data_IF_055099788014
#
_entry.id   IF_055099788014
#
_cell.length_a   1.000
_cell.length_b   1.000
_cell.length_c   1.000
_cell.angle_alpha   90.00
_cell.angle_beta   90.00
_cell.angle_gamma   90.00
#
_symmetry.space_group_name_H-M   'P 1'
#
loop_
_entity.id
_entity.type
_entity.pdbx_description
1 polymer ?
#
# COMPACT_ATOMS: atom_id res chain seq x y z
N UNK A 1 32.31 27.37 -1.53
CA UNK A 1 31.40 26.67 -2.23
C UNK A 1 30.80 27.60 -3.02
N UNK A 2 30.41 28.56 -4.74
CA UNK A 2 30.02 28.89 -5.26
C UNK A 2 28.39 28.86 -5.13
N UNK A 3 27.63 30.22 -4.40
CA UNK A 3 25.97 30.35 -4.38
C UNK A 3 25.11 29.79 -5.54
N UNK A 4 25.63 29.80 -6.99
CA UNK A 4 24.86 29.20 -7.81
C UNK A 4 25.09 27.71 -7.59
N UNK A 5 26.29 27.32 -7.40
CA UNK A 5 26.43 25.79 -6.83
C UNK A 5 25.43 25.31 -5.76
N UNK A 6 25.65 25.80 -4.94
CA UNK A 6 24.39 25.22 -3.58
C UNK A 6 23.35 25.70 -3.93
N UNK A 7 22.83 26.21 -4.78
CA UNK A 7 21.54 26.44 -5.58
C UNK A 7 20.95 25.26 -6.23
N UNK A 8 22.33 24.87 -7.52
CA UNK A 8 22.20 23.81 -8.46
C UNK A 8 22.06 22.64 -7.65
N UNK A 9 22.68 22.37 -6.47
CA UNK A 9 22.81 21.08 -5.56
C UNK A 9 21.59 20.80 -4.78
N UNK A 10 21.45 22.02 -4.20
CA UNK A 10 19.74 22.19 -3.66
C UNK A 10 18.41 21.56 -4.44
N UNK A 11 18.54 22.37 -5.84
CA UNK A 11 17.23 21.73 -6.61
C UNK A 11 17.33 20.32 -7.62
N UNK A 12 18.54 20.15 -7.21
CA UNK A 12 18.72 18.82 -7.84
C UNK A 12 18.43 17.81 -6.58
N UNK A 13 18.69 18.36 -5.22
CA UNK A 13 18.49 17.46 -3.94
C UNK A 13 16.52 16.82 -4.16
N UNK A 14 15.85 18.34 -4.13
CA UNK A 14 14.68 18.34 -4.33
C UNK A 14 14.13 17.59 -5.84
N UNK A 15 15.02 16.84 -7.08
CA UNK A 15 14.38 16.39 -7.63
C UNK A 15 14.12 17.33 -9.32
N UNK A 16 14.45 18.65 -8.87
CA UNK A 16 14.02 19.78 -9.49
C UNK A 16 15.11 19.90 -11.44
N UNK A 17 16.27 18.82 -10.87
CA UNK A 17 17.19 18.55 -11.90
C UNK A 17 17.59 18.00 -12.30
N UNK A 18 17.77 16.88 -13.40
CA UNK A 18 18.59 15.65 -13.26
C UNK A 18 19.42 15.46 -12.88
N UNK A 19 20.62 14.30 -12.31
CA UNK A 19 21.68 14.29 -12.50
C UNK A 19 22.69 14.67 -13.57
N UNK A 20 21.69 14.45 -14.62
CA UNK A 20 22.56 14.98 -15.87
C UNK A 20 22.68 16.56 -16.12
N UNK A 21 21.66 17.05 -15.69
CA UNK A 21 21.79 18.62 -15.94
C UNK A 21 22.40 19.19 -15.02
N UNK A 22 22.92 19.13 -13.38
CA UNK A 22 23.60 19.31 -12.56
C UNK A 22 25.13 19.10 -12.99
N UNK A 23 25.42 17.91 -13.26
CA UNK A 23 27.16 17.53 -14.08
C UNK A 23 27.57 18.77 -14.86
N UNK A 24 26.35 18.92 -15.89
CA UNK A 24 26.70 19.81 -17.08
C UNK A 24 26.99 20.96 -16.62
N UNK A 25 26.21 21.72 -15.56
CA UNK A 25 26.11 22.68 -15.24
C UNK A 25 27.19 22.72 -14.29
N UNK A 26 27.32 22.20 -13.23
CA UNK A 26 28.64 22.06 -12.41
C UNK A 26 29.98 22.14 -12.97
N UNK A 27 29.98 21.77 -14.19
CA UNK A 27 31.20 21.80 -15.43
C UNK A 27 31.36 22.80 -15.74
N UNK A 28 30.15 23.51 -16.37
CA UNK A 28 30.36 24.75 -16.44
C UNK A 28 30.71 25.89 -15.66
N UNK A 29 31.10 25.74 -14.25
CA UNK A 29 31.47 26.35 -12.86
C UNK A 29 32.67 25.90 -12.75
N UNK A 30 33.16 24.87 -13.51
CA UNK A 30 34.57 24.48 -13.03
C UNK A 30 34.83 23.98 -11.95
N UNK A 31 33.27 22.83 -12.12
CA UNK A 31 33.54 21.86 -10.85
C UNK A 31 34.34 20.37 -11.73
N UNK A 32 35.19 19.54 -11.67
CA UNK A 32 35.15 18.31 -11.54
C UNK A 32 34.18 17.15 -11.51
N UNK A 33 34.11 16.69 -12.43
CA UNK A 33 32.56 15.13 -12.36
C UNK A 33 33.07 14.34 -11.13
N UNK A 34 34.14 14.12 -10.52
CA UNK A 34 34.54 13.33 -9.25
C UNK A 34 34.14 14.16 -8.29
N UNK A 35 34.55 15.64 -8.06
CA UNK A 35 33.84 16.82 -7.27
C UNK A 35 32.37 17.13 -7.22
N UNK A 36 31.77 16.87 -8.66
CA UNK A 36 30.55 16.99 -8.76
C UNK A 36 29.55 15.82 -8.30
N UNK A 37 30.32 14.28 -8.46
CA UNK A 37 29.59 13.36 -7.90
C UNK A 37 29.92 13.27 -6.60
N UNK A 38 30.48 13.52 -6.03
CA UNK A 38 30.70 13.91 -4.14
C UNK A 38 29.88 14.40 -3.38
N UNK A 39 29.65 15.95 -3.85
CA UNK A 39 28.67 16.95 -3.82
C UNK A 39 27.20 15.86 -3.99
N UNK A 40 26.64 15.57 -5.19
CA UNK A 40 25.37 14.55 -5.37
C UNK A 40 24.99 13.54 -4.02
N UNK A 41 26.48 12.83 -3.76
CA UNK A 41 26.28 11.62 -3.13
C UNK A 41 26.29 12.07 -1.19
N UNK A 42 26.74 13.51 -1.53
CA UNK A 42 26.57 14.60 0.07
C UNK A 42 25.25 14.78 0.42
N UNK A 43 24.51 15.46 -0.73
CA UNK A 43 23.50 15.83 -0.65
C UNK A 43 22.27 14.90 -0.57
N UNK A 44 22.63 13.85 -1.27
CA UNK A 44 21.65 12.37 -1.32
C UNK A 44 22.23 11.76 0.19
N UNK A 45 22.94 11.84 1.03
CA UNK A 45 22.95 11.42 2.56
C UNK A 45 22.36 12.78 3.20
N UNK A 46 22.73 13.55 3.00
CA UNK A 46 21.85 14.78 3.86
C UNK A 46 20.30 14.95 4.07
N UNK A 47 19.97 14.30 2.88
CA UNK A 47 18.17 13.69 2.84
C UNK A 47 17.53 12.21 3.60
N UNK A 48 18.52 12.00 4.47
CA UNK A 48 17.74 11.09 4.87
C UNK A 48 16.33 11.21 5.66
N UNK A 49 15.35 10.57 5.55
CA UNK A 49 13.92 10.73 5.64
C UNK A 49 14.15 10.58 7.32
N UNK A 50 13.59 11.87 8.42
CA UNK A 50 13.63 11.90 9.34
C UNK A 50 12.43 10.96 9.84
N UNK A 51 12.70 10.01 10.72
CA UNK A 51 11.73 9.40 11.16
C UNK A 51 10.73 9.89 12.43
N UNK A 52 9.33 9.54 12.25
CA UNK A 52 8.30 10.28 13.17
C UNK A 52 8.22 11.77 12.71
N UNK A 53 7.31 12.29 13.10
CA UNK A 53 6.64 13.50 13.13
C UNK A 53 5.37 13.65 12.74
N UNK A 54 4.34 14.62 12.55
CA UNK A 54 3.34 14.57 11.74
C UNK A 54 2.79 15.00 10.57
N UNK A 55 2.44 14.48 9.90
CA UNK A 55 1.55 14.65 8.26
C UNK A 55 0.07 15.21 8.49
N UNK A 56 0.09 16.19 7.95
CA UNK A 56 -1.37 16.76 7.75
C UNK A 56 -2.19 16.44 6.14
N UNK A 57 -2.87 15.90 6.16
CA UNK A 57 -3.50 15.49 4.43
C UNK A 57 -4.79 16.00 5.02
N UNK A 58 -5.13 16.99 3.36
CA UNK A 58 -5.96 17.67 3.57
C UNK A 58 -7.22 16.59 2.14
N UNK A 59 -8.27 16.37 2.36
CA UNK A 59 -9.17 15.61 1.52
C UNK A 59 -10.50 16.08 1.41
N UNK A 60 -11.36 15.54 0.05
CA UNK A 60 -12.55 15.25 0.02
C UNK A 60 -13.12 13.79 0.56
N UNK A 61 -14.36 14.09 1.00
CA UNK A 61 -15.08 12.97 1.61
C UNK A 61 -14.94 13.11 3.08
N UNK A 62 -15.14 14.26 3.98
CA UNK A 62 -15.20 14.31 5.23
C UNK A 62 -16.67 14.70 5.44
N UNK A 63 -17.38 13.32 5.44
CA UNK A 63 -18.92 13.31 5.84
C UNK A 63 -19.28 13.04 7.32
N UNK A 64 -20.66 13.57 7.51
CA UNK A 64 -21.10 13.00 8.91
C UNK A 64 -21.43 11.61 9.46
N UNK A 65 -21.11 10.78 8.00
CA UNK A 65 -21.70 9.46 8.31
C UNK A 65 -20.37 8.40 8.29
N UNK A 66 -19.23 8.69 7.75
CA UNK A 66 -17.77 8.42 7.80
C UNK A 66 -17.50 7.40 9.08
N UNK A 67 -17.20 6.29 8.97
CA UNK A 67 -17.09 5.41 10.10
C UNK A 67 -15.85 4.26 9.61
N UNK A 68 -14.54 4.51 10.66
CA UNK A 68 -13.63 3.89 10.71
C UNK A 68 -14.03 1.87 10.72
N UNK A 69 -15.48 1.33 10.79
CA UNK A 69 -15.38 0.31 10.48
C UNK A 69 -15.11 -0.05 8.91
N UNK A 70 -14.47 -0.91 8.49
CA UNK A 70 -14.37 -1.38 7.11
C UNK A 70 -15.71 -1.75 5.90
N UNK A 71 -16.79 -1.96 6.80
CA UNK A 71 -17.74 -2.26 5.82
C UNK A 71 -18.74 -1.21 5.76
N UNK A 72 -18.55 -0.29 6.54
CA UNK A 72 -18.77 1.30 6.27
C UNK A 72 -18.70 1.77 5.70
N UNK A 73 -17.58 1.64 4.81
CA UNK A 73 -16.49 3.25 4.27
C UNK A 73 -17.21 3.18 2.86
N UNK A 74 -17.43 4.71 2.55
CA UNK A 74 -18.18 4.96 1.57
C UNK A 74 -17.44 5.94 0.88
N UNK A 75 -16.47 6.42 1.70
CA UNK A 75 -15.48 7.79 1.11
C UNK A 75 -14.11 7.66 1.22
N UNK A 76 -13.20 8.59 0.38
CA UNK A 76 -12.03 8.46 0.24
C UNK A 76 -11.82 8.56 1.88
N UNK A 77 -11.98 9.57 2.58
CA UNK A 77 -11.42 9.65 3.88
C UNK A 77 -11.46 8.25 4.60
N UNK A 78 -12.76 7.69 5.05
CA UNK A 78 -12.68 6.33 5.44
C UNK A 78 -11.72 5.05 4.94
N UNK A 79 -11.83 5.00 3.36
CA UNK A 79 -10.65 4.33 2.88
C UNK A 79 -9.36 4.65 3.43
N UNK A 80 -8.95 5.41 2.96
CA UNK A 80 -7.70 6.02 3.21
C UNK A 80 -7.13 6.02 5.09
N UNK A 81 -7.84 6.09 5.68
CA UNK A 81 -7.64 6.02 7.00
C UNK A 81 -7.83 4.55 7.28
N UNK A 82 -8.26 3.10 6.77
CA UNK A 82 -8.76 2.14 7.19
C UNK A 82 -7.51 1.47 6.25
N UNK A 83 -6.72 1.98 5.12
CA UNK A 83 -5.01 2.02 4.57
C UNK A 83 -4.13 2.29 5.16
N UNK A 84 -3.88 3.01 6.36
CA UNK A 84 -3.26 3.40 7.45
C UNK A 84 -3.13 2.12 8.62
N UNK A 85 -4.16 1.80 9.24
CA UNK A 85 -3.58 1.11 10.10
C UNK A 85 -4.64 -0.54 10.00
N UNK A 86 -5.09 -0.57 8.57
CA UNK A 86 -5.49 -1.88 8.31
C UNK A 86 -4.44 -2.80 7.28
N UNK A 87 -4.78 -4.10 6.68
CA UNK A 87 -3.66 -4.61 5.71
C UNK A 87 -4.83 -5.34 4.93
N UNK A 88 -4.50 -5.23 3.64
CA UNK A 88 -4.98 -6.11 2.58
C UNK A 88 -4.80 -7.28 2.85
N UNK A 89 -5.08 -8.63 1.95
CA UNK A 89 -4.80 -10.03 1.22
C UNK A 89 -4.00 -9.97 0.18
N UNK A 90 -4.01 -9.03 -0.78
CA UNK A 90 -2.89 -8.27 -1.55
C UNK A 90 -3.65 -7.01 -2.05
N UNK A 91 -2.92 -6.69 -3.07
CA UNK A 91 -2.57 -5.18 -3.30
C UNK A 91 -2.09 -5.26 -4.80
N UNK A 92 -2.92 -3.90 -5.43
CA UNK A 92 -2.22 -3.93 -6.68
C UNK A 92 -0.84 -2.76 -6.77
N UNK A 93 0.38 -2.97 -7.31
CA UNK A 93 1.43 -1.74 -7.47
C UNK A 93 1.04 -1.11 -8.69
N UNK A 94 1.69 0.39 -9.01
CA UNK A 94 1.72 0.76 -9.42
C UNK A 94 2.02 1.14 -11.23
N UNK A 95 2.24 -0.25 -11.20
CA UNK A 95 2.60 -1.00 -12.71
C UNK A 95 1.11 -1.92 -12.69
N UNK A 96 0.19 -2.30 -12.15
CA UNK A 96 -1.22 -2.85 -12.08
C UNK A 96 -0.58 -4.44 -11.57
N UNK A 97 0.85 -5.17 -10.91
CA UNK A 97 1.11 -6.26 -10.63
C UNK A 97 0.43 -6.65 -9.47
N UNK A 98 0.13 -8.14 -8.79
CA UNK A 98 -0.55 -8.23 -7.85
C UNK A 98 0.43 -8.32 -7.14
N UNK A 99 0.97 -7.72 -5.60
CA UNK A 99 1.50 -7.16 -4.70
C UNK A 99 0.82 -8.23 -3.03
N UNK A 100 1.75 -9.24 -3.10
CA UNK A 100 1.22 -10.17 -2.00
C UNK A 100 1.60 -9.56 -0.56
N UNK A 101 0.41 -9.11 0.28
CA UNK A 101 0.32 -8.53 1.61
C UNK A 101 0.02 -9.72 2.81
N UNK A 102 -0.68 -9.72 3.00
CA UNK A 102 -1.28 -10.79 3.90
C UNK A 102 -1.04 -12.12 3.71
N UNK A 103 -1.74 -12.44 2.49
CA UNK A 103 -1.50 -13.67 1.56
C UNK A 103 -0.33 -13.37 0.81
N UNK A 104 0.91 -14.51 1.07
CA UNK A 104 2.19 -15.16 0.77
C UNK A 104 1.82 -15.52 -0.84
N UNK A 105 0.55 -16.46 -0.77
CA UNK A 105 0.34 -16.87 -2.11
C UNK A 105 -0.99 -16.70 -2.54
N UNK A 106 -1.72 -16.51 -3.76
CA UNK A 106 -3.07 -16.67 -4.37
C UNK A 106 -2.70 -18.08 -5.63
N UNK A 107 -3.46 -18.57 -5.30
CA UNK A 107 -4.12 -19.16 -6.73
C UNK A 107 -5.46 -19.58 -7.17
N UNK A 108 -5.96 -20.19 -8.19
CA UNK A 108 -7.17 -20.45 -8.48
C UNK A 108 -7.36 -21.91 -9.18
N UNK A 109 -8.63 -22.92 -9.10
CA UNK A 109 -8.37 -23.68 -10.27
C UNK A 109 -8.33 -22.99 -11.28
N UNK A 110 -8.42 -24.18 -12.21
CA UNK A 110 -8.59 -24.08 -14.19
C UNK A 110 -9.83 -23.05 -14.67
N UNK A 111 -10.62 -23.70 -13.87
CA UNK A 111 -12.15 -22.79 -14.19
C UNK A 111 -12.33 -21.62 -13.55
N UNK A 112 -11.32 -21.19 -12.72
CA UNK A 112 -11.60 -20.02 -11.69
C UNK A 112 -12.59 -19.74 -11.03
N UNK A 113 -13.13 -21.08 -10.18
CA UNK A 113 -14.06 -21.05 -9.73
C UNK A 113 -13.88 -21.05 -8.32
N UNK A 114 -12.77 -21.80 -7.45
CA UNK A 114 -12.30 -21.64 -6.17
C UNK A 114 -10.84 -21.19 -6.51
N UNK A 115 -10.83 -19.95 -5.45
CA UNK A 115 -9.79 -19.13 -5.09
C UNK A 115 -9.44 -19.79 -3.98
N UNK A 116 -7.73 -19.72 -3.71
CA UNK A 116 -7.17 -20.35 -2.71
C UNK A 116 -5.85 -19.46 -2.32
N UNK A 117 -6.32 -18.77 -0.83
CA UNK A 117 -5.31 -18.19 -0.41
C UNK A 117 -4.45 -18.34 0.92
N UNK A 118 -2.98 -18.59 0.69
CA UNK A 118 -1.69 -18.30 1.78
C UNK A 118 -1.86 -17.91 2.48
N UNK A 119 -1.98 -17.93 4.05
CA UNK A 119 -1.83 -16.87 4.78
C UNK A 119 -0.66 -16.72 5.26
N UNK A 120 0.06 -15.73 5.72
CA UNK A 120 1.34 -15.52 5.85
C UNK A 120 0.84 -15.58 7.23
N UNK A 121 2.37 -16.41 8.06
CA UNK A 121 2.47 -16.67 9.20
C UNK A 121 3.18 -15.49 9.75
N UNK A 122 2.91 -15.30 11.41
CA UNK A 122 3.51 -14.80 11.96
C UNK A 122 2.81 -13.00 11.73
N UNK A 123 1.61 -12.63 11.28
CA UNK A 123 1.11 -11.63 11.38
C UNK A 123 0.29 -11.75 12.41
N UNK A 124 0.30 -10.55 13.48
CA UNK A 124 -0.36 -10.01 13.76
C UNK A 124 -1.04 -8.87 14.34
N UNK A 125 -2.69 -9.03 14.94
CA UNK A 125 -3.75 -7.60 15.45
C UNK A 125 -2.64 -6.84 15.99
N UNK A 126 -3.16 -5.73 15.98
CA UNK A 126 -2.59 -4.72 17.07
C UNK A 126 -3.16 -4.82 18.62
N UNK A 127 -3.58 -6.03 18.83
CA UNK A 127 -3.87 -6.63 20.20
C UNK A 127 -2.79 -7.86 20.53
N UNK A 128 -1.82 -7.74 19.55
CA UNK A 128 -0.81 -8.66 19.88
C UNK A 128 -1.23 -10.56 19.28
N UNK A 129 -2.32 -10.31 19.25
CA UNK A 129 -2.81 -11.96 18.93
C UNK A 129 -2.52 -11.95 17.29
N UNK A 130 -1.84 -13.57 17.07
CA UNK A 130 -1.56 -13.63 15.69
C UNK A 130 -3.02 -14.16 15.03
N UNK A 131 -3.13 -13.56 13.46
CA UNK A 131 -4.14 -13.63 12.33
C UNK A 131 -4.22 -14.83 12.19
N UNK A 132 -5.10 -15.66 11.96
CA UNK A 132 -5.30 -17.01 11.28
C UNK A 132 -6.27 -16.83 9.95
N UNK A 133 -6.16 -18.02 9.63
CA UNK A 133 -7.17 -18.34 8.13
C UNK A 133 -8.81 -17.92 8.69
N UNK A 134 -8.86 -18.20 9.51
CA UNK A 134 -10.51 -18.47 10.25
C UNK A 134 -10.44 -16.72 10.40
N UNK A 135 -10.23 -15.96 11.16
CA UNK A 135 -10.41 -14.41 10.89
C UNK A 135 -10.01 -13.64 9.83
N UNK A 136 -9.95 -14.27 8.14
CA UNK A 136 -9.97 -13.86 7.07
C UNK A 136 -11.40 -14.14 6.50
N UNK A 137 -11.65 -15.42 7.09
CA UNK A 137 -13.26 -16.12 6.52
C UNK A 137 -13.91 -14.99 7.62
N UNK A 138 -13.82 -14.84 9.04
CA UNK A 138 -15.32 -14.20 9.45
C UNK A 138 -14.85 -12.78 9.23
N UNK A 139 -14.14 -11.98 8.72
CA UNK A 139 -14.51 -10.92 7.80
C UNK A 139 -14.71 -10.79 6.40
N UNK A 140 -14.83 -12.11 5.52
CA UNK A 140 -15.31 -11.80 4.45
C UNK A 140 -17.10 -12.14 4.74
N UNK A 141 -16.95 -12.95 5.47
CA UNK A 141 -18.72 -13.57 6.10
C UNK A 141 -19.17 -12.62 6.77
N UNK A 142 -18.95 -11.45 7.15
CA UNK A 142 -19.07 -10.20 7.80
C UNK A 142 -19.25 -9.12 6.74
N UNK A 143 -18.83 -9.28 5.45
CA UNK A 143 -18.83 -8.40 4.25
C UNK A 143 -20.41 -8.63 3.68
N UNK A 144 -20.00 -10.29 3.43
CA UNK A 144 -21.32 -10.67 3.21
C UNK A 144 -22.97 -11.03 3.96
N UNK A 145 -22.42 -10.54 4.95
CA UNK A 145 -23.82 -10.42 5.72
C UNK A 145 -24.48 -9.04 5.13
N UNK A 146 -26.10 -9.49 4.79
CA UNK A 146 -27.44 -8.55 4.42
C UNK A 146 -27.16 -7.29 5.56
N UNK A 147 -27.07 -7.65 6.73
CA UNK A 147 -27.38 -7.20 8.04
C UNK A 147 -26.30 -6.04 8.24
N UNK A 148 -24.87 -6.28 7.64
CA UNK A 148 -23.79 -5.38 7.84
C UNK A 148 -23.84 -4.62 7.43
N UNK A 149 -24.08 -4.05 5.86
CA UNK A 149 -24.56 -2.98 5.36
C UNK A 149 -23.75 -2.88 4.71
N UNK A 150 -22.60 -3.49 4.03
CA UNK A 150 -21.38 -3.33 3.49
C UNK A 150 -21.34 -2.86 2.36
N UNK A 151 -20.18 -1.66 1.80
CA UNK A 151 -20.36 -1.49 0.66
C UNK A 151 -19.70 -2.74 -0.48
N UNK A 152 -19.49 -3.87 0.24
CA UNK A 152 -18.72 -5.03 -0.45
C UNK A 152 -19.47 -5.92 -1.27
N UNK A 153 -20.99 -5.77 -0.26
CA UNK A 153 -21.90 -6.84 -0.46
C UNK A 153 -22.25 -6.90 -1.70
N UNK A 154 -22.02 -6.23 -2.56
CA UNK A 154 -22.56 -6.98 -4.53
C UNK A 154 -21.81 -7.67 -4.70
N UNK A 155 -20.51 -7.36 -4.19
CA UNK A 155 -19.22 -8.33 -4.59
C UNK A 155 -19.11 -9.64 -4.05
N UNK A 156 -19.65 -9.46 -2.80
CA UNK A 156 -19.30 -10.71 -2.20
C UNK A 156 -20.62 -11.92 -1.72
N UNK A 157 -21.35 -11.36 -2.36
CA UNK A 157 -22.61 -12.12 -2.81
C UNK A 157 -22.31 -13.36 -3.64
N UNK A 158 -21.52 -12.95 -4.16
CA UNK A 158 -21.17 -14.20 -5.75
C UNK A 158 -20.12 -15.09 -5.08
N UNK A 159 -20.16 -15.27 -3.60
CA UNK A 159 -18.95 -16.53 -2.87
C UNK A 159 -20.45 -17.31 -2.11
N UNK A 160 -20.09 -18.57 -2.94
CA UNK A 160 -20.99 -19.36 -2.18
C UNK A 160 -20.53 -20.52 -1.30
N UNK A 161 -19.19 -20.74 -0.81
CA UNK A 161 -18.34 -21.11 0.41
C UNK A 161 -17.03 -20.47 0.51
N UNK A 162 -17.14 -19.81 1.77
CA UNK A 162 -15.71 -19.97 2.89
C UNK A 162 -15.23 -20.95 3.65
N UNK A 163 -14.08 -21.43 3.47
CA UNK A 163 -12.96 -22.51 4.38
C UNK A 163 -11.78 -22.42 5.04
N UNK A 164 -11.59 -22.16 6.23
CA UNK A 164 -10.19 -22.07 6.37
C UNK A 164 -9.80 -23.08 6.90
N UNK A 165 -8.57 -23.82 6.60
CA UNK A 165 -7.93 -25.08 7.01
C UNK A 165 -6.31 -24.74 6.88
N UNK A 166 -5.88 -25.05 8.15
CA UNK A 166 -4.65 -24.23 8.40
C UNK A 166 -4.04 -22.93 8.13
N UNK A 167 -3.42 -22.46 7.41
CA UNK A 167 -2.85 -21.59 7.09
C UNK A 167 -3.97 -21.08 5.44
N UNK A 168 -4.29 -21.99 5.23
CA UNK A 168 -5.33 -21.89 3.75
C UNK A 168 -6.83 -21.30 3.97
N UNK A 169 -6.78 -20.02 2.87
CA UNK A 169 -8.53 -19.79 2.63
C UNK A 169 -8.67 -20.54 1.42
N UNK A 170 -10.21 -21.20 1.41
CA UNK A 170 -10.88 -21.30 0.17
C UNK A 170 -11.56 -20.51 -0.14
N UNK A 171 -12.28 -20.05 -1.14
CA UNK A 171 -13.10 -18.90 -1.61
C UNK A 171 -13.82 -19.85 -2.92
N UNK A 172 -15.40 -20.51 -2.94
CA UNK A 172 -15.85 -21.10 -3.79
C UNK A 172 -16.77 -19.59 -4.30
N UNK A 173 -17.00 -19.83 -6.04
CA UNK A 173 -17.60 -18.81 -6.51
C UNK A 173 -18.88 -19.47 -7.15
N UNK A 174 -20.03 -18.66 -6.81
CA UNK A 174 -21.54 -19.33 -7.32
C UNK A 174 -21.12 -19.34 -9.45
N UNK A 175 -20.21 -18.29 -10.25
CA UNK A 175 -20.00 -18.42 -11.21
C UNK A 175 -18.33 -18.42 -11.59
N UNK A 176 -17.50 -18.63 -12.82
CA UNK A 176 -16.23 -17.88 -12.61
C UNK A 176 -15.76 -16.45 -12.85
N UNK A 177 -14.79 -16.33 -12.11
CA UNK A 177 -14.18 -14.88 -12.03
C UNK A 177 -12.58 -14.66 -12.23
#
# INVERSE_FOLDING_TARGET
>A
MNDELKYLLARTAQGKYSRRAFMGRAAALGVTAGMASSMLATAANAQEPKKGGMIRVGMAGGESTNSLDPALAASEVPFQINMTWGEMLVDVDANGELEMRVAEEVSSTPDAKTWMFKIRQGVEFHNGKTLTAEDVVATLQRHSDEKAQSGALGIVQGIESMKAEGDMVSVTLSTPN
#
